data_IF_460240694729
#
_entry.id   IF_460240694729
#
_cell.length_a   1.000
_cell.length_b   1.000
_cell.length_c   1.000
_cell.angle_alpha   90.00
_cell.angle_beta   90.00
_cell.angle_gamma   90.00
#
_symmetry.space_group_name_H-M   'P 1'
#
loop_
_entity.id
_entity.type
_entity.pdbx_description
1 polymer ?
#
# COMPACT_ATOMS: atom_id res chain seq x y z
N UNK A 1 -18.57 -5.08 6.57
CA UNK A 1 -19.01 -5.37 5.29
C UNK A 1 -17.32 -5.64 4.93
N UNK A 2 -15.89 -6.12 4.59
CA UNK A 2 -14.80 -6.68 5.10
C UNK A 2 -14.79 -8.03 5.46
N UNK A 3 -14.77 -7.65 6.97
CA UNK A 3 -14.87 -8.98 7.71
C UNK A 3 -16.00 -9.72 7.10
N UNK A 4 -17.09 -9.44 6.91
CA UNK A 4 -18.26 -10.52 6.05
C UNK A 4 -17.66 -11.19 4.58
N UNK A 5 -16.72 -10.73 3.92
CA UNK A 5 -16.10 -11.16 2.86
C UNK A 5 -14.99 -12.39 3.21
N UNK A 6 -14.25 -11.94 3.92
CA UNK A 6 -13.02 -12.81 4.85
C UNK A 6 -14.10 -14.49 5.51
N UNK A 7 -15.46 -13.99 6.58
CA UNK A 7 -16.44 -14.87 6.67
C UNK A 7 -17.11 -15.87 5.74
N UNK A 8 -16.76 -15.37 4.52
CA UNK A 8 -17.92 -16.15 3.60
C UNK A 8 -18.81 -15.67 3.11
N UNK A 9 -19.41 -14.75 4.57
CA UNK A 9 -21.16 -14.12 4.35
C UNK A 9 -21.55 -13.38 3.47
N UNK A 10 -20.27 -12.87 2.37
CA UNK A 10 -20.55 -11.88 1.70
C UNK A 10 -19.68 -12.20 0.71
N UNK A 11 -20.25 -11.77 -0.91
CA UNK A 11 -19.35 -11.87 -2.20
C UNK A 11 -18.91 -10.28 -2.36
N UNK A 12 -19.19 -9.21 -1.28
CA UNK A 12 -18.47 -8.11 -1.71
C UNK A 12 -17.31 -7.63 -1.04
N UNK A 13 -16.29 -7.70 -1.91
CA UNK A 13 -14.75 -7.21 -1.26
C UNK A 13 -14.71 -5.83 -1.84
N UNK A 14 -13.94 -5.08 -0.20
CA UNK A 14 -13.98 -3.33 -0.51
C UNK A 14 -13.13 -3.41 -1.81
N UNK A 15 -13.29 -2.20 -2.39
CA UNK A 15 -12.89 -1.54 -3.29
C UNK A 15 -11.31 -1.47 -3.34
N UNK A 16 -10.16 -1.61 -4.14
CA UNK A 16 -9.12 -1.52 -4.00
C UNK A 16 -8.67 -0.13 -2.96
N UNK A 17 -9.23 0.92 -3.12
CA UNK A 17 -9.20 2.41 -3.30
C UNK A 17 -9.56 2.26 -1.14
N UNK A 18 -10.02 1.29 -0.72
CA UNK A 18 -10.26 1.56 0.57
C UNK A 18 -9.17 0.64 1.20
N UNK A 19 -8.19 -0.16 0.29
CA UNK A 19 -6.76 -1.26 0.36
C UNK A 19 -5.75 -0.41 0.56
N UNK A 20 -5.77 1.02 -0.55
CA UNK A 20 -4.88 2.10 -0.47
C UNK A 20 -4.77 3.25 -0.04
N UNK A 21 -6.09 3.26 1.60
CA UNK A 21 -5.81 4.15 2.53
C UNK A 21 -4.45 5.18 2.74
N UNK A 22 -4.78 6.50 2.68
CA UNK A 22 -3.52 7.06 2.43
C UNK A 22 -2.84 7.72 1.37
N UNK A 23 -3.01 6.28 0.37
CA UNK A 23 -2.29 6.41 -1.18
C UNK A 23 -2.90 6.71 -2.26
N UNK A 24 -2.76 8.15 -2.43
CA UNK A 24 -3.55 9.19 -3.32
C UNK A 24 -2.60 8.84 -4.57
N UNK A 25 -3.19 8.32 -6.16
CA UNK A 25 -3.08 7.96 -7.30
C UNK A 25 -3.21 8.80 -8.18
N UNK A 26 -2.56 9.61 -9.12
CA UNK A 26 -2.93 10.55 -9.91
C UNK A 26 -1.87 9.93 -11.42
N UNK A 27 -2.78 9.68 -12.23
CA UNK A 27 -3.14 9.01 -13.27
C UNK A 27 -2.69 9.89 -14.66
N UNK A 28 -1.25 10.10 -14.95
CA UNK A 28 -0.70 10.95 -16.03
C UNK A 28 -0.85 10.08 -17.31
N UNK A 29 -0.43 10.50 -18.49
CA UNK A 29 -0.30 10.07 -19.62
C UNK A 29 0.64 8.87 -19.95
N UNK A 30 1.41 9.00 -18.67
CA UNK A 30 3.16 8.77 -19.53
C UNK A 30 3.52 7.75 -17.81
N UNK A 31 2.44 8.41 -16.86
CA UNK A 31 2.57 7.27 -15.34
C UNK A 31 2.07 7.38 -14.67
N UNK A 32 1.77 6.73 -13.63
CA UNK A 32 1.20 6.78 -12.55
C UNK A 32 1.93 7.76 -11.04
N UNK A 33 1.36 8.89 -10.78
CA UNK A 33 2.01 9.31 -9.54
C UNK A 33 1.27 8.81 -8.08
N UNK A 34 2.09 8.10 -7.42
CA UNK A 34 2.06 7.39 -5.90
C UNK A 34 1.95 8.06 -5.16
N UNK A 35 1.50 8.83 -4.09
CA UNK A 35 1.48 10.06 -3.28
C UNK A 35 0.92 9.38 -1.91
N UNK A 36 2.18 9.62 -1.13
CA UNK A 36 1.47 9.32 0.30
C UNK A 36 0.60 10.90 0.83
N UNK A 37 -0.21 10.50 1.14
CA UNK A 37 -1.00 11.42 1.99
C UNK A 37 -0.57 11.49 3.43
N UNK A 38 -0.26 12.39 4.26
CA UNK A 38 -0.06 12.61 5.80
C UNK A 38 -1.78 13.22 6.06
N UNK A 39 -2.15 11.98 6.59
CA UNK A 39 -2.95 12.82 7.98
C UNK A 39 -2.73 12.57 9.51
N UNK A 40 -2.95 13.48 9.98
CA UNK A 40 -2.64 14.11 11.52
C UNK A 40 -3.32 13.18 11.93
N UNK A 41 -4.62 12.19 11.77
CA UNK A 41 -5.33 11.10 12.17
C UNK A 41 -4.16 9.81 12.61
N UNK A 42 -3.12 9.59 11.45
CA UNK A 42 -2.72 9.00 11.10
C UNK A 42 -1.11 8.53 12.11
N UNK A 43 -0.68 9.76 12.48
CA UNK A 43 0.31 9.78 13.82
C UNK A 43 0.71 8.26 14.52
N UNK A 44 -0.05 7.83 15.02
CA UNK A 44 -0.43 6.81 16.06
C UNK A 44 0.13 5.57 14.76
N UNK A 45 -0.09 5.46 14.05
CA UNK A 45 0.09 3.82 12.78
C UNK A 45 1.61 4.34 12.48
N UNK A 46 2.08 5.30 12.28
CA UNK A 46 3.34 5.78 11.59
C UNK A 46 4.32 5.73 12.69
N UNK A 47 3.72 5.95 13.84
CA UNK A 47 4.62 5.30 15.21
C UNK A 47 4.95 3.99 15.22
N UNK A 48 3.66 3.42 15.06
CA UNK A 48 3.87 2.22 15.67
C UNK A 48 4.49 1.29 13.92
N UNK A 49 4.69 1.49 13.15
CA UNK A 49 5.28 1.32 11.66
C UNK A 49 6.49 1.41 11.80
N UNK A 50 7.04 2.86 12.18
CA UNK A 50 8.53 2.93 12.47
C UNK A 50 8.82 2.39 13.93
N UNK A 51 8.25 1.49 14.70
CA UNK A 51 9.23 1.04 15.89
C UNK A 51 8.96 -0.61 15.27
N UNK A 52 8.19 -1.57 14.38
CA UNK A 52 8.06 -2.13 13.77
C UNK A 52 8.93 -2.26 12.10
N UNK A 53 9.67 -1.49 12.24
CA UNK A 53 10.57 -0.75 11.18
C UNK A 53 9.92 -1.46 9.69
N UNK A 54 8.83 -1.26 9.38
CA UNK A 54 8.03 -1.57 8.58
C UNK A 54 7.90 -0.78 7.60
N UNK A 55 8.21 -1.05 6.45
CA UNK A 55 8.54 0.31 5.02
C UNK A 55 6.48 0.01 4.84
N UNK A 56 6.00 1.01 4.16
CA UNK A 56 4.69 1.73 3.98
C UNK A 56 4.82 0.59 2.01
N UNK A 57 5.66 0.28 1.73
CA UNK A 57 5.82 -0.34 0.57
C UNK A 57 5.33 -2.04 0.61
N UNK A 58 5.80 -2.20 1.49
CA UNK A 58 5.58 -3.67 1.88
C UNK A 58 4.18 -4.03 2.71
N UNK A 59 3.76 -2.99 4.01
CA UNK A 59 2.63 -2.67 4.38
C UNK A 59 1.40 -2.91 3.58
N UNK A 60 1.24 -2.08 2.34
CA UNK A 60 0.78 -1.81 1.16
C UNK A 60 1.02 -3.06 0.24
N UNK A 61 1.63 -3.96 0.32
CA UNK A 61 1.81 -5.04 -0.94
C UNK A 61 0.76 -5.83 -1.91
N UNK A 62 -0.28 -6.17 -0.86
CA UNK A 62 -1.67 -6.88 -1.71
C UNK A 62 -2.40 -6.08 -2.52
N UNK A 63 -2.22 -4.57 -1.68
CA UNK A 63 -3.01 -3.28 -2.79
C UNK A 63 -1.99 -3.01 -4.17
N UNK A 64 -0.66 -2.62 -3.40
CA UNK A 64 -0.04 -2.40 -5.00
C UNK A 64 -0.08 -3.59 -5.73
N UNK A 65 -0.16 -4.74 -5.47
CA UNK A 65 0.16 -6.10 -6.09
C UNK A 65 -1.06 -6.53 -7.23
N UNK A 66 -2.45 -5.71 -6.60
CA UNK A 66 -3.85 -6.06 -6.90
C UNK A 66 -3.77 -4.80 -8.17
N UNK A 67 -2.79 -3.99 -7.83
CA UNK A 67 -3.14 -2.71 -8.82
C UNK A 67 -2.61 -2.68 -10.14
N UNK A 68 -0.82 -2.83 -9.80
CA UNK A 68 -0.01 -2.68 -10.73
C UNK A 68 0.68 -4.21 -11.45
N UNK A 69 0.55 -5.06 -10.53
CA UNK A 69 0.52 -6.44 -11.05
C UNK A 69 1.40 -7.06 -10.09
N UNK A 70 2.07 -8.58 -10.30
CA UNK A 70 3.48 -9.07 -9.61
C UNK A 70 4.58 -8.69 -9.49
N UNK A 71 4.37 -8.20 -11.06
CA UNK A 71 6.03 -8.16 -11.94
C UNK A 71 6.16 -6.48 -11.32
N UNK A 72 5.63 -5.89 -11.02
CA UNK A 72 5.68 -3.98 -10.65
C UNK A 72 6.12 -4.44 -9.38
N UNK A 73 5.19 -5.04 -8.36
CA UNK A 73 5.76 -4.79 -7.43
C UNK A 73 7.28 -5.50 -6.69
N UNK A 74 7.58 -6.91 -7.55
CA UNK A 74 8.82 -7.61 -7.36
C UNK A 74 10.33 -5.92 -8.06
N UNK A 75 9.74 -5.35 -8.76
CA UNK A 75 10.44 -4.18 -9.34
C UNK A 75 10.79 -3.41 -7.85
N UNK A 76 9.42 -2.69 -7.33
CA UNK A 76 9.49 -1.92 -6.26
C UNK A 76 10.07 -2.39 -5.21
N UNK A 77 10.04 -3.94 -4.50
CA UNK A 77 10.70 -4.40 -3.60
C UNK A 77 12.63 -4.74 -4.31
N UNK A 78 13.03 -4.81 -5.23
CA UNK A 78 14.39 -4.25 -5.60
C UNK A 78 15.24 -3.07 -5.09
N UNK A 79 14.17 -2.12 -5.39
CA UNK A 79 14.24 -0.73 -5.12
C UNK A 79 14.29 -0.03 -3.88
N UNK A 80 13.38 -0.68 -3.03
CA UNK A 80 13.06 -0.48 -1.35
C UNK A 80 14.86 -0.94 -0.84
N UNK A 81 14.74 -2.34 -1.39
CA UNK A 81 16.11 -3.12 -0.52
C UNK A 81 17.53 -2.42 -1.13
N UNK A 82 17.35 -1.71 -2.47
CA UNK A 82 18.44 -0.94 -3.06
C UNK A 82 18.64 0.32 -1.94
N UNK A 83 17.33 1.04 -1.76
CA UNK A 83 17.43 2.40 -0.51
C UNK A 83 17.58 1.94 0.69
N UNK A 84 17.19 0.95 1.05
CA UNK A 84 17.65 0.76 2.13
C UNK A 84 19.08 0.35 2.74
N UNK A 85 19.81 -0.17 0.96
CA UNK A 85 21.40 -0.71 1.48
C UNK A 85 22.43 0.68 1.69
N UNK A 86 21.91 1.36 1.00
CA UNK A 86 22.40 2.69 0.96
C UNK A 86 22.06 4.13 2.20
N UNK A 87 21.61 3.35 3.35
CA UNK A 87 21.47 4.31 4.56
C UNK A 87 22.57 3.37 5.69
#
# INVERSE_FOLDING_TARGET
MEKAYFEGKSKFRKPLSCHLFLIRITEYKRFDAVNYHELDICKPGRRCGASEKLPLCKFLKESLTAKYGAEWYKELEIADEYILSQK
#
